data_IF_065265513187
#
_entry.id   IF_065265513187
#
_cell.length_a   1.000
_cell.length_b   1.000
_cell.length_c   1.000
_cell.angle_alpha   90.00
_cell.angle_beta   90.00
_cell.angle_gamma   90.00
#
_symmetry.space_group_name_H-M   'P 1'
#
loop_
_entity.id
_entity.type
_entity.pdbx_description
1 polymer ?
#
# COMPACT_ATOMS: atom_id res chain seq x y z
N UNK A 1 -2.32 -13.17 15.78
CA UNK A 1 -2.82 -14.73 15.56
C UNK A 1 -4.05 -15.12 16.74
N UNK A 2 -3.94 -14.16 17.34
CA UNK A 2 -5.62 -13.94 18.34
C UNK A 2 -6.43 -14.09 17.56
N UNK A 3 -6.74 -13.19 16.80
CA UNK A 3 -7.96 -12.93 15.77
C UNK A 3 -8.32 -14.43 15.01
N UNK A 4 -7.75 -15.28 14.27
CA UNK A 4 -7.86 -16.31 13.51
C UNK A 4 -7.67 -17.33 14.37
N UNK A 5 -7.78 -17.59 16.00
CA UNK A 5 -8.15 -18.87 16.87
C UNK A 5 -9.85 -18.10 16.88
N UNK A 6 -10.47 -17.04 17.15
CA UNK A 6 -11.46 -16.61 17.51
C UNK A 6 -12.35 -16.49 16.56
N UNK A 7 -11.83 -16.72 15.03
CA UNK A 7 -12.40 -16.95 13.62
C UNK A 7 -12.32 -18.51 13.59
N UNK A 8 -11.75 -19.43 13.83
CA UNK A 8 -12.18 -20.50 14.50
C UNK A 8 -12.98 -21.03 15.19
N UNK A 9 -12.74 -20.64 16.01
CA UNK A 9 -13.97 -21.35 17.40
C UNK A 9 -15.26 -20.98 16.72
N UNK A 10 -15.64 -19.42 16.72
CA UNK A 10 -16.78 -18.91 15.73
C UNK A 10 -16.82 -19.70 15.10
N UNK A 11 -16.64 -20.33 13.78
CA UNK A 11 -16.53 -20.77 12.56
C UNK A 11 -16.54 -22.40 13.11
N UNK A 12 -16.24 -23.18 14.32
CA UNK A 12 -16.69 -24.78 14.99
C UNK A 12 -17.99 -24.29 15.65
N UNK A 13 -18.08 -23.50 16.15
CA UNK A 13 -19.50 -23.36 17.23
C UNK A 13 -20.39 -23.02 16.14
N UNK A 14 -20.52 -22.39 15.08
CA UNK A 14 -21.35 -22.79 14.00
C UNK A 14 -21.85 -23.82 13.40
N UNK A 15 -20.80 -24.36 12.57
CA UNK A 15 -21.02 -25.23 12.04
C UNK A 15 -21.59 -26.82 13.58
N UNK A 16 -20.96 -27.02 14.57
CA UNK A 16 -21.06 -27.79 15.60
C UNK A 16 -22.66 -27.60 16.06
N UNK A 17 -23.26 -25.99 15.93
CA UNK A 17 -24.23 -26.19 16.30
C UNK A 17 -25.24 -26.49 15.30
N UNK A 18 -25.32 -26.48 14.14
CA UNK A 18 -26.18 -26.70 13.26
C UNK A 18 -26.14 -27.89 12.54
N UNK A 19 -25.22 -28.84 13.36
CA UNK A 19 -25.21 -30.18 13.44
C UNK A 19 -25.90 -30.90 14.02
N UNK A 20 -25.60 -30.51 15.36
CA UNK A 20 -26.09 -30.54 16.54
C UNK A 20 -27.44 -30.30 16.54
N UNK A 21 -28.22 -29.06 16.06
CA UNK A 21 -29.52 -28.89 15.59
C UNK A 21 -30.33 -29.53 14.93
N UNK A 22 -29.92 -30.17 14.11
CA UNK A 22 -30.41 -31.46 13.01
C UNK A 22 -30.50 -32.30 14.15
N UNK A 23 -29.37 -32.76 14.74
CA UNK A 23 -29.91 -34.53 15.16
C UNK A 23 -31.27 -33.76 16.60
N UNK A 24 -31.24 -32.74 16.79
CA UNK A 24 -31.92 -31.98 18.16
C UNK A 24 -33.54 -32.47 17.51
N UNK A 25 -33.84 -31.58 16.78
CA UNK A 25 -34.68 -32.37 15.92
C UNK A 25 -35.18 -33.64 15.62
N UNK A 26 -34.29 -34.30 14.97
CA UNK A 26 -34.64 -35.57 15.01
C UNK A 26 -35.38 -36.40 16.21
N UNK A 27 -34.66 -35.81 17.50
CA UNK A 27 -34.50 -36.59 18.73
C UNK A 27 -35.82 -36.04 19.24
N UNK A 28 -36.66 -34.78 18.92
CA UNK A 28 -37.47 -34.34 19.33
C UNK A 28 -37.34 -33.25 20.58
N UNK A 29 -36.17 -33.59 21.49
CA UNK A 29 -35.78 -32.49 22.23
C UNK A 29 -35.38 -31.11 22.02
N UNK A 30 -36.45 -30.58 23.01
CA UNK A 30 -36.68 -28.90 22.52
C UNK A 30 -35.45 -28.24 23.35
N UNK A 31 -34.86 -28.99 24.70
CA UNK A 31 -33.76 -28.41 25.15
C UNK A 31 -32.26 -28.44 24.32
N UNK A 32 -32.15 -29.29 23.94
CA UNK A 32 -30.92 -29.57 22.48
C UNK A 32 -30.84 -28.46 21.32
N UNK A 33 -31.96 -28.34 20.90
CA UNK A 33 -32.60 -27.56 19.91
C UNK A 33 -32.09 -26.30 20.59
N UNK A 34 -32.60 -25.43 21.67
CA UNK A 34 -32.36 -24.32 22.30
C UNK A 34 -30.74 -24.18 22.81
N UNK A 35 -30.05 -25.46 23.13
CA UNK A 35 -28.22 -25.00 23.36
C UNK A 35 -27.82 -24.89 21.95
N UNK A 36 -28.29 -25.87 20.95
CA UNK A 36 -27.98 -25.55 19.46
C UNK A 36 -27.89 -24.46 19.12
N UNK A 37 -28.89 -23.71 18.95
CA UNK A 37 -29.24 -22.21 18.94
C UNK A 37 -28.20 -21.02 18.72
N UNK A 38 -28.04 -21.29 20.53
CA UNK A 38 -27.36 -20.42 21.42
C UNK A 38 -26.05 -20.69 20.68
N UNK A 39 -25.42 -21.61 20.36
CA UNK A 39 -24.15 -21.79 19.90
C UNK A 39 -23.76 -21.43 18.52
N UNK A 40 -24.88 -21.50 18.08
CA UNK A 40 -24.37 -20.88 16.63
C UNK A 40 -24.86 -19.14 16.58
N UNK A 41 -25.46 -18.84 17.53
CA UNK A 41 -25.70 -17.06 17.94
C UNK A 41 -24.26 -16.56 18.24
N UNK A 42 -23.56 -17.06 19.27
CA UNK A 42 -22.28 -16.92 19.70
C UNK A 42 -21.42 -17.18 18.66
N UNK A 43 -21.25 -18.13 17.97
CA UNK A 43 -20.34 -18.53 17.06
C UNK A 43 -20.66 -17.07 15.83
N UNK A 44 -21.98 -17.01 15.60
CA UNK A 44 -21.81 -15.81 14.34
C UNK A 44 -21.26 -14.42 14.77
N UNK A 45 -21.41 -14.21 16.34
CA UNK A 45 -21.16 -12.93 16.93
C UNK A 45 -19.50 -12.71 16.95
N UNK A 46 -19.36 -13.96 17.12
CA UNK A 46 -17.20 -14.24 17.41
C UNK A 46 -16.39 -14.21 15.91
N UNK A 47 -17.20 -14.39 15.17
CA UNK A 47 -17.03 -14.11 13.67
C UNK A 47 -17.21 -12.68 13.25
N UNK A 48 -18.27 -12.30 13.48
CA UNK A 48 -18.50 -11.00 13.01
C UNK A 48 -17.16 -10.10 13.72
N UNK A 49 -17.24 -10.24 15.18
CA UNK A 49 -16.12 -9.17 15.79
C UNK A 49 -14.90 -9.71 15.46
N UNK A 50 -14.53 -10.49 14.86
CA UNK A 50 -13.08 -11.08 14.29
C UNK A 50 -12.87 -10.64 13.05
N UNK A 51 -13.80 -10.67 12.06
CA UNK A 51 -14.34 -9.70 10.83
C UNK A 51 -14.08 -8.17 10.96
N UNK A 52 -15.12 -7.56 11.70
CA UNK A 52 -14.68 -5.83 12.13
C UNK A 52 -13.59 -5.64 12.51
N UNK A 53 -13.02 -6.44 13.72
CA UNK A 53 -11.43 -6.07 14.17
C UNK A 53 -10.56 -6.38 12.87
N UNK A 54 -10.41 -7.44 12.31
CA UNK A 54 -9.50 -7.00 10.88
C UNK A 54 -10.12 -6.13 9.35
N UNK A 55 -11.33 -5.70 9.52
CA UNK A 55 -11.81 -4.84 8.81
C UNK A 55 -10.99 -3.36 9.17
N UNK A 56 -11.36 -3.40 10.61
CA UNK A 56 -10.91 -2.07 11.30
C UNK A 56 -8.88 -1.84 11.22
N UNK A 57 -8.61 -3.35 11.45
CA UNK A 57 -6.78 -3.12 11.01
C UNK A 57 -6.51 -2.55 9.63
N UNK A 58 -7.38 -2.70 8.62
CA UNK A 58 -7.55 -2.72 7.52
C UNK A 58 -7.49 -1.36 7.10
N UNK A 59 -8.80 -0.68 7.63
CA UNK A 59 -9.41 0.58 7.68
C UNK A 59 -8.94 1.83 8.81
N UNK A 60 -8.40 1.44 9.64
CA UNK A 60 -7.59 2.24 11.10
C UNK A 60 -6.49 2.97 10.06
N UNK A 61 -6.70 4.38 9.68
CA UNK A 61 -5.76 5.04 9.34
C UNK A 61 -4.48 4.55 10.45
N UNK A 62 -3.36 4.43 10.06
CA UNK A 62 -2.43 3.84 11.02
C UNK A 62 -1.77 5.16 10.90
N UNK A 63 -1.72 5.25 12.51
CA UNK A 63 -1.37 5.81 13.41
C UNK A 63 0.05 6.35 12.68
N UNK A 64 0.91 7.55 11.97
CA UNK A 64 2.17 7.48 11.61
C UNK A 64 2.89 7.02 12.81
N UNK A 65 3.64 5.71 12.10
CA UNK A 65 4.99 5.20 12.98
C UNK A 65 5.58 6.39 12.14
N UNK A 66 6.55 7.15 13.45
CA UNK A 66 7.41 7.93 12.91
C UNK A 66 8.81 6.22 11.74
N UNK A 67 8.40 7.56 10.73
CA UNK A 67 9.07 6.73 9.27
C UNK A 67 10.34 6.30 9.51
N UNK A 68 10.97 5.21 8.64
CA UNK A 68 12.05 4.73 9.02
C UNK A 68 12.56 6.03 8.57
N UNK A 69 12.10 6.77 7.67
CA UNK A 69 12.73 7.54 6.32
C UNK A 69 12.94 9.13 7.13
N UNK A 70 13.63 10.14 6.93
CA UNK A 70 13.93 11.30 7.08
C UNK A 70 12.95 12.29 6.61
N UNK A 71 12.07 13.73 6.82
CA UNK A 71 11.61 14.44 6.07
C UNK A 71 11.86 15.16 4.62
N UNK A 72 13.66 14.53 4.72
CA UNK A 72 14.14 15.07 3.37
C UNK A 72 14.09 13.88 2.51
N UNK A 73 14.16 12.66 2.53
CA UNK A 73 14.21 11.45 2.15
C UNK A 73 12.62 11.27 1.79
N UNK A 74 12.01 11.45 2.35
CA UNK A 74 9.80 11.45 1.86
C UNK A 74 10.09 12.70 1.09
N UNK A 75 10.08 13.82 1.18
CA UNK A 75 10.38 14.89 -0.10
C UNK A 75 11.02 14.72 -1.03
N UNK A 76 12.08 13.78 -0.93
CA UNK A 76 12.61 13.76 -2.10
C UNK A 76 12.18 12.38 -2.91
N UNK A 77 11.35 11.22 -2.71
CA UNK A 77 10.83 10.52 -2.86
C UNK A 77 9.23 11.31 -3.66
N UNK A 78 8.90 11.65 -3.14
CA UNK A 78 7.79 12.71 -3.66
C UNK A 78 7.78 13.52 -4.42
N UNK A 79 9.16 14.19 -4.92
CA UNK A 79 9.76 14.68 -5.83
C UNK A 79 10.35 14.04 -6.89
N UNK A 80 10.59 12.37 -6.82
CA UNK A 80 10.76 11.89 -7.86
C UNK A 80 9.98 11.55 -8.18
N UNK A 81 8.55 10.75 -7.59
CA UNK A 81 7.23 10.61 -8.28
C UNK A 81 6.77 11.82 -9.20
N UNK A 82 6.66 12.72 -8.60
CA UNK A 82 5.85 14.27 -9.48
C UNK A 82 7.13 14.34 -10.79
N UNK A 83 8.40 14.36 -10.53
CA UNK A 83 9.29 14.35 -11.92
C UNK A 83 8.49 13.39 -12.99
N UNK A 84 8.29 12.04 -12.54
CA UNK A 84 7.97 10.83 -13.23
C UNK A 84 6.39 11.94 -13.93
N UNK A 85 5.45 12.12 -13.14
CA UNK A 85 4.31 12.51 -13.31
C UNK A 85 3.77 13.70 -14.56
N UNK A 86 4.35 14.22 -14.08
CA UNK A 86 5.10 16.08 -14.61
C UNK A 86 5.90 16.02 -16.20
N UNK A 87 6.13 14.57 -16.84
CA UNK A 87 7.16 14.41 -18.00
C UNK A 87 6.07 15.24 -19.08
N UNK A 88 4.94 14.98 -19.04
CA UNK A 88 4.03 16.16 -19.83
C UNK A 88 4.53 17.62 -19.49
N UNK A 89 4.77 17.82 -18.79
CA UNK A 89 4.58 19.42 -18.16
C UNK A 89 3.37 20.09 -17.39
N UNK A 90 2.47 19.09 -16.89
CA UNK A 90 1.88 19.50 -15.85
C UNK A 90 0.95 18.65 -14.50
N UNK A 91 1.22 18.72 -13.37
CA UNK A 91 0.69 17.44 -12.58
C UNK A 91 -0.83 17.40 -12.27
N UNK A 92 -1.60 16.59 -12.95
CA UNK A 92 -2.94 16.56 -12.69
C UNK A 92 -3.46 16.56 -11.18
N UNK A 93 -4.64 16.71 -10.66
CA UNK A 93 -5.10 15.95 -9.57
C UNK A 93 -5.53 14.58 -9.60
N UNK A 94 -5.44 14.05 -10.71
CA UNK A 94 -5.71 12.01 -10.73
C UNK A 94 -3.79 12.25 -10.46
N UNK A 95 -2.92 12.34 -11.08
CA UNK A 95 -1.68 12.09 -10.62
C UNK A 95 -0.59 12.56 -9.02
N UNK A 96 -1.39 13.52 -8.34
CA UNK A 96 -1.98 13.19 -6.89
C UNK A 96 -2.15 12.09 -6.00
N UNK A 97 -3.23 11.44 -6.22
CA UNK A 97 -3.42 10.34 -5.69
C UNK A 97 -2.89 9.67 -6.23
N UNK A 98 -2.17 9.53 -7.72
CA UNK A 98 -1.28 8.16 -7.74
C UNK A 98 -0.14 7.94 -6.81
N UNK A 99 0.27 9.85 -6.79
CA UNK A 99 1.53 9.76 -5.67
C UNK A 99 1.22 9.49 -4.45
N UNK A 100 0.12 9.65 -4.13
CA UNK A 100 -0.20 9.16 -2.78
C UNK A 100 -0.50 7.93 -2.20
N UNK A 101 -1.30 7.30 -3.32
CA UNK A 101 -1.59 5.70 -3.19
C UNK A 101 0.03 5.09 -3.29
N UNK A 102 0.92 5.46 -4.48
CA UNK A 102 2.07 4.71 -4.59
C UNK A 102 2.91 4.46 -3.13
N UNK A 103 3.04 6.02 -2.80
CA UNK A 103 3.64 6.15 -1.25
C UNK A 103 3.55 5.74 -0.27
N UNK A 104 1.84 5.66 -0.44
CA UNK A 104 0.91 4.09 0.83
C UNK A 104 1.10 3.22 0.83
N UNK A 105 1.47 2.92 -0.45
CA UNK A 105 1.81 1.16 -0.46
C UNK A 105 3.11 0.99 -0.12
N UNK A 106 4.09 1.71 -0.63
CA UNK A 106 5.42 1.36 -0.88
C UNK A 106 6.16 1.59 0.87
N UNK A 107 5.87 2.37 1.31
CA UNK A 107 6.28 2.91 2.68
C UNK A 107 5.13 2.68 3.82
N UNK A 108 3.98 2.04 3.76
CA UNK A 108 2.83 1.43 4.50
C UNK A 108 2.47 2.55 5.20
N UNK A 109 2.92 3.73 4.82
CA UNK A 109 2.46 5.65 5.67
C UNK A 109 1.63 6.82 4.49
N UNK A 110 0.40 6.37 5.29
CA UNK A 110 -0.15 7.70 4.61
C UNK A 110 0.03 9.20 4.52
N UNK A 111 0.35 9.90 3.37
CA UNK A 111 0.85 10.56 3.12
C UNK A 111 -0.70 11.69 2.93
N UNK A 112 -0.94 13.31 2.80
CA UNK A 112 -1.94 13.89 2.64
C UNK A 112 -1.58 14.39 1.39
N UNK A 113 -2.97 14.95 0.74
CA UNK A 113 -3.02 15.61 -0.56
C UNK A 113 -2.29 17.03 -0.68
N UNK A 114 -2.55 17.71 1.11
CA UNK A 114 -1.95 18.83 1.50
C UNK A 114 -0.43 18.61 1.48
N UNK A 115 -0.06 17.43 2.09
CA UNK A 115 1.11 17.66 2.22
C UNK A 115 2.05 17.41 0.96
N UNK A 116 1.31 16.87 -0.05
CA UNK A 116 1.72 16.13 -1.02
C UNK A 116 1.98 17.82 -2.04
N UNK A 117 0.97 18.41 -2.12
CA UNK A 117 1.11 19.58 -2.73
C UNK A 117 1.87 20.59 -2.11
N UNK A 118 1.99 21.00 -0.69
CA UNK A 118 3.18 21.76 -0.10
C UNK A 118 4.93 21.07 -0.25
N UNK A 119 5.17 20.16 -0.97
CA UNK A 119 6.09 19.28 -1.37
C UNK A 119 6.21 19.84 -2.62
N UNK A 120 5.14 19.36 -3.67
CA UNK A 120 5.28 20.04 -5.20
C UNK A 120 5.18 21.42 -5.72
N UNK A 121 4.79 22.15 -4.66
CA UNK A 121 5.19 23.67 -4.45
C UNK A 121 6.33 24.34 -4.43
N UNK A 122 7.27 23.50 -4.30
CA UNK A 122 8.81 24.35 -4.13
C UNK A 122 9.52 23.58 -5.32
N UNK A 123 8.74 22.83 -6.40
CA UNK A 123 9.15 22.78 -7.56
C UNK A 123 8.77 23.54 -9.22
N UNK A 124 9.59 24.18 -9.12
CA UNK A 124 9.57 25.23 -10.61
C UNK A 124 9.50 24.46 -11.83
N UNK A 125 9.43 24.62 -12.92
CA UNK A 125 9.56 24.48 -14.17
C UNK A 125 10.63 23.64 -14.88
N UNK A 126 11.77 24.32 -13.96
CA UNK A 126 13.04 24.27 -14.31
C UNK A 126 13.51 22.67 -13.51
N UNK A 127 12.82 22.16 -12.77
CA UNK A 127 13.02 21.07 -11.52
C UNK A 127 14.01 19.79 -12.49
N UNK A 128 15.44 20.02 -12.14
CA UNK A 128 16.29 19.00 -12.61
C UNK A 128 16.26 17.97 -11.70
N UNK A 129 15.42 16.84 -11.11
CA UNK A 129 15.26 16.14 -10.49
C UNK A 129 16.68 15.24 -10.65
N UNK A 130 16.74 14.88 -11.78
CA UNK A 130 17.99 13.71 -11.78
C UNK A 130 19.50 14.36 -11.27
N UNK A 131 19.49 15.85 -11.84
CA UNK A 131 20.91 16.61 -11.08
C UNK A 131 20.55 16.56 -9.59
N UNK A 132 19.53 16.76 -8.79
CA UNK A 132 19.63 16.78 -7.46
C UNK A 132 19.45 15.26 -6.61
N UNK A 133 19.09 14.30 -7.59
CA UNK A 133 19.16 12.96 -6.80
C UNK A 133 21.26 12.69 -7.54
N UNK A 134 21.31 12.68 -8.10
CA UNK A 134 23.17 13.01 -8.42
C UNK A 134 24.03 13.42 -7.23
N UNK A 135 23.28 14.84 -6.85
CA UNK A 135 23.88 15.56 -5.79
C UNK A 135 23.56 14.61 -4.58
N UNK A 136 22.53 14.39 -4.31
CA UNK A 136 22.27 13.53 -2.68
C UNK A 136 22.98 12.08 -2.70
N UNK A 137 23.15 11.27 -3.93
CA UNK A 137 22.98 10.06 -4.08
C UNK A 137 24.19 9.20 -2.97
N UNK A 138 25.15 10.06 -2.95
CA UNK A 138 25.95 9.99 -1.67
C UNK A 138 25.64 9.77 -0.28
N UNK A 139 24.05 10.62 -0.13
CA UNK A 139 23.64 10.51 1.09
C UNK A 139 22.37 9.49 1.25
N UNK A 140 22.21 9.17 0.31
CA UNK A 140 20.83 7.93 0.16
C UNK A 140 21.44 6.47 0.79
N UNK A 141 20.90 5.65 1.48
CA UNK A 141 20.86 4.29 1.14
C UNK A 141 20.99 3.34 0.41
N UNK A 142 21.26 2.46 0.03
CA UNK A 142 21.10 1.84 -1.57
C UNK A 142 19.48 1.38 -1.71
N UNK A 143 19.21 1.00 -0.44
CA UNK A 143 17.65 0.40 -0.61
C UNK A 143 16.54 1.55 -0.68
N UNK A 144 17.05 2.97 -0.20
CA UNK A 144 16.45 3.99 -0.61
C UNK A 144 16.72 4.77 -2.14
N UNK A 145 17.71 4.83 -2.69
CA UNK A 145 18.16 5.04 -4.05
C UNK A 145 17.16 3.70 -4.78
N UNK A 146 16.99 2.34 -4.68
CA UNK A 146 16.30 1.28 -5.60
C UNK A 146 14.83 1.34 -5.17
N UNK A 147 14.16 1.86 -3.98
CA UNK A 147 13.15 2.55 -3.75
C UNK A 147 12.36 3.60 -4.65
N UNK A 148 13.40 4.95 -4.72
CA UNK A 148 13.43 5.83 -5.23
C UNK A 148 12.89 5.46 -6.98
N UNK A 149 13.42 4.26 -7.63
CA UNK A 149 13.34 3.89 -8.92
C UNK A 149 11.87 2.99 -9.34
N UNK A 150 12.01 2.63 -8.05
CA UNK A 150 10.35 1.78 -7.89
C UNK A 150 9.06 2.58 -8.31
N UNK A 151 9.24 3.05 -7.44
CA UNK A 151 8.31 4.60 -6.92
C UNK A 151 7.91 5.16 -8.50
N UNK A 152 9.15 5.73 -8.63
CA UNK A 152 8.94 6.20 -10.06
C UNK A 152 8.16 5.34 -11.16
N UNK A 153 9.00 3.97 -11.65
CA UNK A 153 8.02 2.83 -12.40
C UNK A 153 6.83 2.62 -11.57
N UNK A 154 5.79 2.86 -10.78
CA UNK A 154 4.73 2.59 -10.31
C UNK A 154 4.34 3.88 -10.57
N UNK A 155 4.51 5.01 -10.60
CA UNK A 155 3.85 6.26 -11.45
C UNK A 155 3.96 6.02 -12.71
N UNK A 156 4.81 5.58 -13.82
CA UNK A 156 4.74 6.22 -14.92
C UNK A 156 3.70 4.77 -15.58
N UNK A 157 3.11 3.50 -14.53
CA UNK A 157 2.25 2.93 -15.09
C UNK A 157 1.07 3.11 -14.46
N UNK A 158 0.66 4.40 -13.71
CA UNK A 158 -0.74 4.59 -13.47
C UNK A 158 -1.74 5.23 -14.64
N UNK A 159 -1.18 5.30 -15.71
CA UNK A 159 -1.16 6.20 -16.71
C UNK A 159 -1.82 5.58 -18.29
N UNK A 160 -1.60 3.93 -17.93
CA UNK A 160 -1.56 3.17 -18.88
C UNK A 160 -1.48 3.19 -19.71
N UNK A 161 -0.55 4.09 -20.75
CA UNK A 161 -0.01 4.59 -21.76
C UNK A 161 1.35 5.12 -21.75
N UNK A 162 2.09 3.77 -21.81
CA UNK A 162 3.75 4.04 -21.56
C UNK A 162 3.95 5.39 -23.22
N UNK A 163 4.86 6.35 -22.75
CA UNK A 163 4.74 7.28 -23.05
C UNK A 163 6.91 7.20 -23.45
N UNK A 164 7.27 7.14 -24.92
CA UNK A 164 8.81 6.95 -24.99
C UNK A 164 9.62 8.24 -23.74
N UNK A 165 8.72 9.79 -23.51
CA UNK A 165 9.50 10.34 -22.41
C UNK A 165 9.54 9.79 -21.07
N UNK A 166 8.40 9.35 -20.83
CA UNK A 166 8.31 8.81 -19.61
C UNK A 166 9.98 7.38 -19.04
N UNK A 167 9.21 6.83 -20.05
CA UNK A 167 10.76 5.61 -20.36
C UNK A 167 11.93 6.55 -20.09
N UNK A 168 12.30 7.33 -20.84
CA UNK A 168 13.55 7.95 -20.96
C UNK A 168 13.89 8.88 -19.82
N UNK A 169 12.74 9.12 -18.85
CA UNK A 169 12.94 9.74 -17.48
C UNK A 169 13.13 8.55 -16.54
N UNK A 170 12.89 7.69 -16.62
CA UNK A 170 13.11 6.81 -15.98
C UNK A 170 14.52 6.15 -15.39
N UNK A 171 14.62 6.09 -16.93
CA UNK A 171 16.65 5.71 -17.19
C UNK A 171 17.40 7.09 -16.44
N UNK A 172 16.82 8.37 -17.19
CA UNK A 172 17.61 9.72 -16.29
C UNK A 172 17.86 9.30 -14.86
N UNK A 173 16.63 8.86 -14.37
CA UNK A 173 16.23 8.84 -12.61
C UNK A 173 17.13 7.67 -12.15
N UNK A 174 17.41 6.38 -12.57
CA UNK A 174 18.15 5.34 -12.62
C UNK A 174 19.60 5.51 -12.32
N UNK A 175 20.17 6.31 -13.85
CA UNK A 175 21.22 6.63 -14.07
C UNK A 175 21.74 7.62 -12.96
N UNK A 176 21.06 8.40 -12.60
CA UNK A 176 21.53 9.76 -11.26
C UNK A 176 21.82 9.04 -10.18
N UNK A 177 21.19 8.19 -9.88
CA UNK A 177 21.49 7.22 -8.55
C UNK A 177 22.57 6.06 -8.89
N UNK A 178 23.30 5.85 -10.35
CA UNK A 178 23.80 5.47 -10.47
C UNK A 178 23.58 3.85 -11.08
N UNK A 179 22.45 3.53 -10.64
CA UNK A 179 22.36 2.19 -11.75
C UNK A 179 22.89 2.18 -13.02
N UNK A 180 23.18 0.93 -13.60
CA UNK A 180 23.31 0.79 -14.90
C UNK A 180 22.04 0.10 -15.79
N UNK A 181 21.81 0.72 -16.94
CA UNK A 181 20.44 0.22 -17.47
C UNK A 181 19.69 -1.20 -17.27
N UNK A 182 21.18 -2.17 -17.30
CA UNK A 182 20.24 -3.44 -17.39
C UNK A 182 20.09 -3.97 -15.41
N UNK A 183 20.33 -3.00 -14.06
CA UNK A 183 19.77 -3.13 -13.08
C UNK A 183 18.62 -2.09 -13.28
N UNK A 184 18.27 -1.13 -13.66
CA UNK A 184 16.85 -0.85 -13.99
C UNK A 184 15.96 -1.77 -14.78
N UNK A 185 16.42 -2.52 -15.50
CA UNK A 185 15.78 -3.41 -16.24
C UNK A 185 15.10 -4.41 -14.91
N UNK A 186 16.17 -5.23 -14.30
CA UNK A 186 15.94 -6.25 -13.17
C UNK A 186 14.68 -5.48 -12.22
N UNK A 187 15.37 -4.20 -11.71
CA UNK A 187 14.39 -3.21 -10.93
C UNK A 187 12.99 -2.98 -11.63
N UNK A 188 12.81 -2.88 -12.57
CA UNK A 188 11.08 -2.90 -13.38
C UNK A 188 10.71 -4.13 -13.24
N UNK A 189 11.15 -4.88 -13.98
CA UNK A 189 10.92 -6.43 -13.95
C UNK A 189 10.21 -7.10 -12.30
N UNK A 190 11.34 -6.60 -11.48
CA UNK A 190 10.72 -6.90 -10.24
C UNK A 190 10.08 -6.45 -9.68
N UNK A 191 9.42 -4.97 -9.99
CA UNK A 191 8.52 -4.15 -9.33
C UNK A 191 6.58 -4.32 -10.32
N UNK A 192 6.93 -5.07 -11.07
CA UNK A 192 5.42 -6.00 -11.92
C UNK A 192 5.75 -7.30 -11.65
N UNK A 193 6.15 -7.86 -10.88
CA UNK A 193 5.86 -8.96 -10.46
C UNK A 193 4.86 -8.75 -8.68
#
# INVERSE_FOLDING_TARGET
MQLKIIALVGASLVLGGAVALYFSYEAGNPAYAAGSWAAIILGAMAMMMAVSRGLTGFLAPQKATESAYGQDEIRLLVQTMAAMAAADGKIAGQEIEAIINVHERMLGLAISSDEVSAILSGIGPDFDIAGELQRQRSRLSPQFQVLLVKCAWLIMMSDYVEHKRETETIYAIGQALGFETSDIDDMIAAASA
#
